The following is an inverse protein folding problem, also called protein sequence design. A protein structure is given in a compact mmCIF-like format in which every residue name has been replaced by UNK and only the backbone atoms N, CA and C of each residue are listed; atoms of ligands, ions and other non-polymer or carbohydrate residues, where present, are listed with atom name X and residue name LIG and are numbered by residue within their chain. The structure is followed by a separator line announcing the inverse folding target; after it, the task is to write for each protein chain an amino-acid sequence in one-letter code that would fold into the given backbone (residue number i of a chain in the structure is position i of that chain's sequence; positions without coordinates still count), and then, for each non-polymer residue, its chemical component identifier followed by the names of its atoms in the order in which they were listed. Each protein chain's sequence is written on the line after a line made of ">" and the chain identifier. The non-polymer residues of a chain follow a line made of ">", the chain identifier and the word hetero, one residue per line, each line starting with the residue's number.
data_IF_355851797368
#
_entry.id   IF_355851797368
#
_cell.length_a   1.000
_cell.length_b   1.000
_cell.length_c   1.000
_cell.angle_alpha   90.00
_cell.angle_beta   90.00
_cell.angle_gamma   90.00
#
_symmetry.space_group_name_H-M   'P 1'
#
loop_
_entity.id
_entity.type
_entity.pdbx_description
1 polymer ?
#
# COMPACT_ATOMS: atom_id res chain seq x y z
N UNK A 1 5.55 8.89 -48.16
CA UNK A 1 6.08 7.57 -46.97
C UNK A 1 5.65 6.46 -48.00
N UNK A 2 6.18 5.79 -48.02
CA UNK A 2 5.58 4.85 -48.59
C UNK A 2 5.44 3.46 -47.56
N UNK A 3 4.72 2.16 -47.45
CA UNK A 3 3.87 1.57 -46.74
C UNK A 3 4.29 1.18 -45.69
N UNK A 4 5.91 0.92 -45.41
CA UNK A 4 6.70 0.22 -44.80
C UNK A 4 7.12 1.06 -43.57
N UNK A 5 7.70 2.62 -43.87
CA UNK A 5 7.41 3.40 -43.24
C UNK A 5 6.55 3.75 -42.26
N UNK A 6 5.19 3.90 -43.33
CA UNK A 6 3.88 3.94 -42.15
C UNK A 6 3.74 3.30 -41.45
N UNK A 7 3.78 2.22 -41.93
CA UNK A 7 3.65 1.15 -40.92
C UNK A 7 4.39 1.11 -39.36
N UNK A 8 5.44 0.89 -39.59
CA UNK A 8 6.67 1.30 -38.51
C UNK A 8 6.48 2.69 -37.84
N UNK A 9 6.57 3.57 -38.46
CA UNK A 9 5.69 5.06 -37.64
C UNK A 9 4.13 4.78 -36.72
N UNK A 10 3.48 3.96 -37.33
CA UNK A 10 2.41 3.41 -36.41
C UNK A 10 2.59 2.56 -35.38
N UNK A 11 3.68 1.74 -35.74
CA UNK A 11 3.44 0.74 -34.39
C UNK A 11 4.25 1.81 -33.29
N UNK A 12 5.43 2.25 -33.47
CA UNK A 12 5.95 3.15 -32.45
C UNK A 12 5.36 4.14 -32.09
N UNK A 13 4.57 5.02 -32.74
CA UNK A 13 3.30 5.55 -32.23
C UNK A 13 2.41 4.77 -31.06
N UNK A 14 1.88 3.91 -31.16
CA UNK A 14 1.49 3.05 -30.78
C UNK A 14 1.52 2.86 -29.41
N UNK A 15 3.39 2.89 -29.31
CA UNK A 15 4.04 2.39 -28.30
C UNK A 15 4.05 3.90 -27.50
N UNK A 16 4.52 4.87 -28.00
CA UNK A 16 4.76 6.20 -27.28
C UNK A 16 3.39 6.59 -26.62
N UNK A 17 2.18 6.27 -26.94
CA UNK A 17 0.80 6.65 -26.58
C UNK A 17 0.76 5.79 -25.32
N UNK A 18 1.17 4.48 -25.28
CA UNK A 18 0.97 3.30 -24.45
C UNK A 18 2.16 4.41 -22.74
N UNK A 19 3.50 4.50 -23.55
CA UNK A 19 4.15 4.89 -22.30
C UNK A 19 3.49 6.21 -21.54
N UNK A 20 2.37 6.98 -21.81
CA UNK A 20 1.98 8.16 -20.72
C UNK A 20 1.27 7.31 -20.27
N UNK A 21 0.33 5.63 -20.54
CA UNK A 21 -0.17 5.39 -19.64
C UNK A 21 0.05 4.34 -18.62
N UNK A 22 1.36 3.32 -19.19
CA UNK A 22 1.82 2.74 -18.26
C UNK A 22 2.08 3.16 -16.77
N UNK A 23 2.22 4.35 -16.26
CA UNK A 23 1.53 4.82 -14.69
C UNK A 23 0.92 4.92 -14.25
N UNK A 24 -0.15 4.46 -14.80
CA UNK A 24 -1.96 4.50 -14.34
C UNK A 24 -2.16 3.22 -13.83
N UNK A 25 -2.07 1.98 -14.60
CA UNK A 25 -1.57 0.59 -14.60
C UNK A 25 -1.07 -0.20 -14.89
N UNK A 26 -0.52 -1.06 -14.40
CA UNK A 26 0.31 -2.64 -14.84
C UNK A 26 -0.74 -3.65 -15.39
N UNK A 27 -1.33 -3.24 -16.38
CA UNK A 27 -1.80 -4.11 -17.58
C UNK A 27 -1.29 -4.37 -18.56
N UNK A 28 -0.69 -5.62 -18.14
CA UNK A 28 0.31 -6.67 -18.81
C UNK A 28 -0.08 -7.09 -20.35
N UNK A 29 -1.25 -6.67 -20.83
CA UNK A 29 -1.72 -6.61 -22.33
C UNK A 29 -1.22 -5.88 -23.29
N UNK A 30 -0.93 -4.37 -22.58
CA UNK A 30 -0.34 -3.36 -22.83
C UNK A 30 1.36 -3.30 -23.55
N UNK A 31 1.84 -3.92 -22.37
CA UNK A 31 3.05 -4.14 -22.77
C UNK A 31 3.34 -4.93 -24.12
N UNK A 32 2.69 -6.04 -24.48
CA UNK A 32 2.78 -7.01 -25.50
C UNK A 32 3.36 -5.89 -26.96
N UNK A 33 2.88 -4.99 -27.01
CA UNK A 33 3.11 -3.94 -28.11
C UNK A 33 5.20 -3.61 -28.10
N UNK A 34 5.35 -3.60 -26.70
CA UNK A 34 7.26 -3.14 -26.79
C UNK A 34 7.81 -3.89 -27.70
N UNK A 35 7.40 -5.58 -27.77
CA UNK A 35 8.06 -6.31 -28.92
C UNK A 35 8.03 -6.09 -30.33
N UNK A 36 6.98 -5.19 -30.76
CA UNK A 36 7.09 -4.17 -32.26
C UNK A 36 7.86 -3.51 -32.29
N UNK A 37 8.52 -3.08 -31.18
CA UNK A 37 9.76 -2.38 -31.47
C UNK A 37 11.08 -2.67 -31.93
N UNK A 38 11.24 -3.91 -30.67
CA UNK A 38 12.29 -4.68 -31.35
C UNK A 38 12.40 -4.70 -32.71
N UNK A 39 11.07 -5.57 -32.96
CA UNK A 39 11.24 -5.97 -34.34
C UNK A 39 11.03 -5.05 -35.77
N UNK A 40 10.97 -3.38 -35.06
CA UNK A 40 10.83 -2.45 -35.84
C UNK A 40 12.75 -2.03 -36.04
N UNK A 41 13.42 -1.88 -35.15
CA UNK A 41 14.46 -1.96 -34.99
C UNK A 41 15.27 -3.00 -35.60
N UNK A 42 15.47 -3.74 -35.21
CA UNK A 42 15.29 -4.92 -36.33
C UNK A 42 15.43 -5.03 -37.93
N UNK A 43 13.76 -4.76 -38.38
CA UNK A 43 13.69 -4.16 -39.84
C UNK A 43 14.58 -2.65 -40.45
N UNK A 44 15.09 -1.85 -39.61
CA UNK A 44 15.97 -0.73 -39.56
C UNK A 44 17.31 -1.48 -40.01
N UNK A 45 17.65 -2.88 -39.38
CA UNK A 45 19.02 -2.70 -39.47
C UNK A 45 19.28 -3.74 -41.06
N UNK A 46 18.32 -4.25 -41.08
CA UNK A 46 17.88 -5.11 -42.27
C UNK A 46 17.44 -4.36 -43.65
N UNK A 47 17.53 -3.27 -43.92
CA UNK A 47 17.51 -2.14 -44.52
C UNK A 47 18.23 -1.02 -45.09
N UNK A 48 20.17 -1.61 -44.60
CA UNK A 48 21.05 -1.28 -44.73
C UNK A 48 21.19 0.21 -44.86
N UNK A 49 20.51 0.98 -43.56
CA UNK A 49 20.79 2.54 -43.74
C UNK A 49 20.12 3.20 -44.81
N UNK A 50 19.26 2.85 -45.59
CA UNK A 50 18.53 3.85 -46.50
C UNK A 50 16.86 4.29 -46.78
N UNK A 51 17.32 4.84 -45.31
CA UNK A 51 15.84 5.67 -44.60
C UNK A 51 16.66 7.14 -44.32
N UNK A 52 16.22 7.91 -45.52
CA UNK A 52 16.13 9.25 -45.00
C UNK A 52 15.68 9.61 -44.35
N UNK A 53 16.63 10.48 -43.22
CA UNK A 53 16.16 11.48 -42.21
C UNK A 53 14.50 10.54 -42.19
N UNK A 54 14.31 9.73 -41.14
CA UNK A 54 12.68 8.70 -41.13
C UNK A 54 12.02 9.69 -39.76
N UNK A 55 10.56 10.01 -39.98
CA UNK A 55 9.57 9.81 -39.53
C UNK A 55 9.55 9.05 -38.15
N UNK A 56 10.13 7.42 -38.63
CA UNK A 56 10.65 6.13 -38.01
C UNK A 56 11.49 6.65 -36.74
N UNK A 57 12.57 7.65 -37.19
CA UNK A 57 13.71 7.92 -36.25
C UNK A 57 13.36 8.96 -35.19
N UNK A 58 12.88 9.60 -35.73
CA UNK A 58 11.90 11.10 -34.70
C UNK A 58 11.08 10.27 -33.39
N UNK A 59 10.10 9.18 -34.36
CA UNK A 59 9.37 8.35 -32.79
C UNK A 59 10.09 7.93 -32.20
N UNK A 60 11.59 7.03 -32.90
CA UNK A 60 12.29 6.34 -31.98
C UNK A 60 12.83 7.02 -30.74
N UNK A 61 13.57 8.61 -31.17
CA UNK A 61 14.27 9.02 -30.27
C UNK A 61 13.39 9.83 -29.08
N UNK A 62 12.05 10.01 -29.59
CA UNK A 62 10.72 10.61 -28.66
C UNK A 62 10.48 9.35 -27.52
N UNK A 63 10.95 7.96 -28.12
CA UNK A 63 10.29 6.36 -27.47
C UNK A 63 11.69 6.38 -26.51
N UNK A 64 12.53 6.66 -27.11
CA UNK A 64 14.01 6.80 -25.89
C UNK A 64 13.60 7.81 -24.39
N UNK A 65 13.27 8.93 -24.96
CA UNK A 65 13.74 10.01 -24.04
C UNK A 65 12.06 9.64 -23.20
N UNK A 66 11.12 8.89 -23.33
CA UNK A 66 10.09 7.98 -22.46
C UNK A 66 10.85 7.26 -21.80
N UNK A 67 11.13 6.27 -22.13
CA UNK A 67 12.03 4.82 -21.67
C UNK A 67 12.92 5.63 -20.64
N UNK A 68 14.50 6.92 -20.91
CA UNK A 68 14.83 7.35 -20.06
C UNK A 68 14.20 7.80 -18.76
N UNK A 69 12.82 8.33 -19.09
CA UNK A 69 12.36 9.10 -17.81
C UNK A 69 11.48 7.80 -17.17
N UNK A 70 11.21 6.80 -17.71
CA UNK A 70 10.86 5.47 -16.87
C UNK A 70 12.17 4.90 -16.29
N UNK A 71 13.37 4.29 -16.60
CA UNK A 71 14.39 3.80 -16.18
C UNK A 71 14.66 4.59 -14.97
N UNK A 72 14.80 6.35 -14.93
CA UNK A 72 15.28 7.06 -13.75
C UNK A 72 14.09 6.69 -13.00
N UNK A 73 13.10 6.99 -13.10
CA UNK A 73 11.91 6.04 -12.00
C UNK A 73 12.09 5.07 -11.58
N UNK A 74 12.64 4.08 -12.65
CA UNK A 74 12.96 2.95 -11.94
C UNK A 74 14.20 2.28 -10.80
N UNK A 75 15.16 3.40 -11.47
CA UNK A 75 16.71 3.05 -10.56
C UNK A 75 16.01 3.53 -9.34
N UNK A 76 14.78 4.74 -9.01
CA UNK A 76 14.57 5.12 -7.55
C UNK A 76 13.79 4.00 -7.19
N UNK A 77 12.97 2.85 -7.78
CA UNK A 77 12.74 2.10 -6.81
C UNK A 77 13.36 0.80 -6.62
N UNK A 78 14.63 0.92 -7.33
CA UNK A 78 15.60 -0.30 -7.24
C UNK A 78 16.60 0.41 -5.91
N UNK A 79 16.61 1.94 -5.81
CA UNK A 79 17.41 2.28 -5.02
C UNK A 79 17.02 1.88 -3.40
N UNK A 80 15.65 2.56 -3.79
CA UNK A 80 15.08 2.20 -2.48
C UNK A 80 14.59 0.55 -1.90
N UNK A 81 14.91 -0.31 -2.74
CA UNK A 81 14.96 -1.72 -2.77
C UNK A 81 16.05 -1.64 -1.80
N UNK A 82 17.20 -1.64 -2.36
CA UNK A 82 18.74 -1.78 -1.96
C UNK A 82 18.98 -1.19 -0.87
N UNK A 83 18.64 0.69 -0.40
CA UNK A 83 18.79 0.77 0.55
C UNK A 83 18.01 0.06 1.71
N UNK A 84 16.83 -0.51 1.88
CA UNK A 84 15.89 -1.35 2.66
C UNK A 84 16.95 -2.78 2.93
N UNK A 85 17.02 -3.18 1.58
CA UNK A 85 17.81 -4.67 1.87
C UNK A 85 19.18 -4.95 1.71
N UNK A 86 19.38 -3.96 2.71
CA UNK A 86 21.03 -3.96 2.89
C UNK A 86 21.63 -5.19 2.99
N UNK A 87 21.32 -6.09 4.00
CA UNK A 87 21.97 -7.29 3.73
C UNK A 87 21.92 -8.84 3.23
N UNK A 88 21.41 -7.87 1.58
CA UNK A 88 21.02 -8.44 0.34
C UNK A 88 21.91 -7.77 -0.82
N UNK A 89 23.06 -8.18 -0.87
CA UNK A 89 24.25 -7.48 -2.01
C UNK A 89 23.04 -8.20 -3.52
N UNK A 90 22.57 -8.94 -3.63
CA UNK A 90 21.96 -9.69 -4.91
C UNK A 90 21.07 -8.04 -4.90
N UNK A 91 20.30 -7.43 -4.65
CA UNK A 91 19.66 -6.62 -5.01
C UNK A 91 20.22 -5.77 -5.78
N UNK A 92 21.57 -5.04 -4.94
CA UNK A 92 21.89 -4.25 -5.62
C UNK A 92 22.27 -5.12 -7.46
N UNK A 93 23.21 -6.34 -7.52
CA UNK A 93 23.19 -7.03 -9.14
C UNK A 93 21.89 -6.83 -9.65
N UNK A 94 21.08 -7.09 -9.63
CA UNK A 94 19.58 -7.27 -10.03
C UNK A 94 19.42 -5.46 -10.46
N UNK A 95 19.70 -4.37 -9.61
CA UNK A 95 19.45 -3.14 -9.49
C UNK A 95 20.56 -2.84 -10.97
N UNK A 96 21.60 -3.09 -11.26
CA UNK A 96 22.66 -2.85 -12.04
C UNK A 96 22.51 -3.54 -13.65
N UNK A 97 22.29 -4.86 -13.45
CA UNK A 97 21.65 -5.94 -14.42
C UNK A 97 20.37 -4.77 -15.30
N UNK A 98 19.59 -4.35 -14.37
CA UNK A 98 18.24 -3.85 -15.05
C UNK A 98 18.66 -2.60 -15.99
N UNK A 99 19.58 -1.29 -14.85
CA UNK A 99 19.69 -0.10 -15.59
C UNK A 99 20.86 -0.58 -16.97
N UNK A 100 21.45 -1.43 -16.75
CA UNK A 100 22.55 -1.66 -17.85
C UNK A 100 22.06 -1.95 -19.28
N UNK A 101 21.00 -3.38 -18.51
CA UNK A 101 20.37 -3.43 -20.46
C UNK A 101 18.95 -2.37 -20.11
N UNK A 102 18.95 -1.69 -19.78
CA UNK A 102 17.60 -0.45 -20.14
C UNK A 102 18.88 0.23 -20.81
N UNK A 103 20.22 1.01 -20.33
CA UNK A 103 20.84 1.84 -21.18
C UNK A 103 20.94 1.34 -22.38
N UNK A 104 21.51 0.05 -22.76
CA UNK A 104 21.87 -0.45 -23.63
C UNK A 104 20.75 -0.74 -25.17
N UNK A 105 19.82 -0.66 -24.81
CA UNK A 105 18.03 -0.90 -25.48
C UNK A 105 18.03 0.29 -25.63
N UNK A 106 18.00 1.35 -24.80
CA UNK A 106 18.13 3.00 -25.31
C UNK A 106 18.89 3.42 -26.46
N UNK A 107 19.82 2.98 -26.08
CA UNK A 107 21.47 3.04 -27.27
C UNK A 107 20.95 2.44 -28.60
N UNK A 108 20.39 1.35 -28.78
CA UNK A 108 19.91 0.73 -29.52
C UNK A 108 18.34 1.54 -30.60
N UNK A 109 17.90 2.40 -29.99
CA UNK A 109 16.63 3.32 -30.24
C UNK A 109 17.31 4.48 -30.82
N UNK A 110 18.39 5.13 -30.42
CA UNK A 110 18.65 5.78 -30.39
C UNK A 110 19.90 5.95 -31.74
N UNK A 111 20.24 5.07 -31.44
CA UNK A 111 21.34 4.52 -32.67
C UNK A 111 21.29 3.11 -33.46
N UNK A 112 20.09 3.08 -34.47
CA UNK A 112 19.81 1.52 -34.11
C UNK A 112 20.76 1.09 -35.20
N UNK A 113 22.16 0.64 -35.23
CA UNK A 113 23.22 -0.05 -36.10
C UNK A 113 23.64 -1.47 -35.63
N UNK A 114 24.46 -1.92 -36.01
CA UNK A 114 24.84 -3.76 -36.13
C UNK A 114 25.52 -3.24 -34.58
N UNK A 115 26.47 -2.41 -34.52
CA UNK A 115 27.64 -2.19 -33.26
C UNK A 115 26.67 -2.08 -31.70
N UNK A 116 25.58 -0.96 -31.55
CA UNK A 116 24.38 -1.18 -31.02
C UNK A 116 24.46 -1.89 -30.45
N UNK A 117 23.24 -2.28 -31.49
CA UNK A 117 22.57 -4.20 -31.50
C UNK A 117 23.36 -4.91 -30.86
N UNK A 118 24.53 -5.37 -31.22
CA UNK A 118 26.00 -5.69 -31.32
C UNK A 118 25.92 -5.72 -29.15
N UNK A 119 26.42 -4.97 -28.40
CA UNK A 119 26.86 -4.66 -27.36
C UNK A 119 25.44 -5.22 -26.54
N UNK A 120 24.09 -4.28 -27.01
CA UNK A 120 23.07 -4.99 -26.56
C UNK A 120 22.80 -6.65 -26.24
N UNK A 121 22.97 -7.39 -27.34
CA UNK A 121 23.13 -8.72 -27.32
C UNK A 121 24.18 -9.31 -26.73
N UNK A 122 25.25 -8.80 -26.34
CA UNK A 122 26.09 -9.42 -25.80
C UNK A 122 25.80 -9.79 -24.27
N UNK A 123 25.58 -8.38 -23.76
CA UNK A 123 24.91 -7.98 -22.65
C UNK A 123 23.49 -8.77 -22.14
N UNK A 124 22.83 -8.99 -23.00
CA UNK A 124 21.65 -10.01 -22.80
C UNK A 124 21.73 -11.16 -22.79
N UNK A 125 22.72 -11.99 -23.48
CA UNK A 125 23.27 -13.42 -23.60
C UNK A 125 24.00 -13.45 -21.76
N UNK A 126 24.73 -12.48 -21.32
CA UNK A 126 25.37 -12.55 -20.26
C UNK A 126 24.71 -12.40 -19.08
N UNK A 127 23.42 -11.76 -19.38
CA UNK A 127 22.76 -11.50 -17.87
C UNK A 127 20.82 -11.33 -18.96
N UNK A 128 20.51 -12.30 -19.03
CA UNK A 128 19.00 -12.84 -19.58
C UNK A 128 18.13 -11.82 -18.42
N UNK A 129 17.16 -11.43 -19.34
CA UNK A 129 16.31 -10.42 -18.65
C UNK A 129 15.20 -11.53 -17.99
N UNK A 130 14.90 -12.26 -18.45
CA UNK A 130 13.99 -13.78 -17.95
C UNK A 130 14.51 -14.04 -16.61
N UNK A 131 16.02 -14.75 -17.03
CA UNK A 131 16.75 -15.14 -15.82
C UNK A 131 16.52 -14.45 -14.61
N UNK A 132 16.83 -12.74 -14.51
CA UNK A 132 16.93 -12.21 -13.43
C UNK A 132 15.65 -11.54 -12.58
N UNK A 133 14.95 -11.64 -13.86
CA UNK A 133 13.16 -11.59 -13.43
C UNK A 133 13.28 -13.19 -12.60
N UNK A 134 13.05 -14.31 -12.72
CA UNK A 134 13.10 -15.25 -12.00
C UNK A 134 13.62 -15.19 -10.53
N UNK A 135 14.89 -15.08 -10.51
CA UNK A 135 15.85 -14.75 -9.53
C UNK A 135 15.09 -13.50 -8.52
N UNK A 136 14.89 -12.50 -8.73
CA UNK A 136 14.01 -11.30 -8.62
C UNK A 136 13.24 -12.12 -7.69
N UNK A 137 12.06 -13.09 -8.60
CA UNK A 137 10.86 -13.31 -8.20
C UNK A 137 11.00 -14.11 -6.70
N UNK A 138 11.99 -15.20 -7.52
CA UNK A 138 11.95 -16.41 -6.19
C UNK A 138 12.44 -15.75 -4.56
N UNK A 139 13.09 -14.33 -4.80
CA UNK A 139 13.60 -13.81 -3.50
C UNK A 139 12.38 -13.06 -2.85
N UNK A 140 11.65 -12.45 -3.49
CA UNK A 140 10.00 -12.07 -3.07
C UNK A 140 8.98 -13.42 -2.65
N UNK A 141 9.80 -13.86 -3.13
CA UNK A 141 8.39 -15.33 -2.25
C UNK A 141 9.31 -15.92 -1.26
N UNK A 142 10.36 -15.91 -0.75
CA UNK A 142 10.68 -16.03 0.67
C UNK A 142 10.59 -14.82 1.81
N UNK A 143 10.14 -15.26 2.71
CA UNK A 143 9.88 -14.06 3.94
C UNK A 143 11.09 -13.57 4.33
N UNK A 144 12.18 -13.71 4.40
CA UNK A 144 13.49 -13.28 4.72
C UNK A 144 14.11 -12.79 3.44
N UNK A 145 13.60 -12.30 2.11
CA UNK A 145 14.30 -11.93 1.29
C UNK A 145 13.12 -10.98 0.86
N UNK A 146 11.90 -11.13 1.16
CA UNK A 146 10.60 -10.48 0.58
C UNK A 146 10.91 -8.72 1.58
N UNK A 147 10.28 -7.76 0.70
CA UNK A 147 10.84 -6.42 1.44
C UNK A 147 9.66 -6.32 1.91
N UNK A 148 8.41 -6.13 0.91
CA UNK A 148 7.36 -5.70 1.61
C UNK A 148 7.06 -6.41 3.21
N UNK A 149 7.01 -7.85 3.21
CA UNK A 149 6.83 -8.51 4.42
C UNK A 149 7.71 -7.50 5.81
N UNK A 150 8.52 -8.00 5.17
CA UNK A 150 9.88 -6.68 6.46
C UNK A 150 9.66 -5.00 6.44
N UNK A 151 9.35 -4.52 5.51
CA UNK A 151 8.61 -3.59 6.02
C UNK A 151 7.10 -3.21 6.36
N UNK A 152 6.02 -4.40 6.41
CA UNK A 152 4.79 -4.45 7.50
C UNK A 152 5.44 -4.97 8.60
N UNK A 153 6.46 -5.65 8.60
CA UNK A 153 7.07 -6.16 10.09
C UNK A 153 7.51 -4.75 10.97
N UNK A 154 8.21 -4.01 10.45
CA UNK A 154 9.11 -2.66 10.79
C UNK A 154 7.88 -1.57 11.04
N UNK A 155 6.53 -1.30 10.31
CA UNK A 155 5.49 -0.99 10.04
C UNK A 155 4.94 -1.17 11.86
N UNK A 156 4.66 -0.13 12.93
CA UNK A 156 3.86 -0.85 13.80
C UNK A 156 2.81 -0.82 14.07
N UNK A 157 1.31 -0.11 13.03
CA UNK A 157 0.02 -0.37 12.37
C UNK A 157 0.14 -0.92 11.14
N UNK A 158 0.92 -1.57 10.98
CA UNK A 158 0.95 -2.26 9.32
C UNK A 158 -0.38 -1.73 8.28
N UNK A 159 0.37 -0.40 8.04
CA UNK A 159 -0.85 0.45 7.07
C UNK A 159 -0.79 -0.02 5.87
N UNK A 160 -1.70 0.39 4.99
CA UNK A 160 -2.30 0.40 4.06
C UNK A 160 -1.37 1.30 2.99
N UNK A 161 -0.73 2.44 3.29
CA UNK A 161 0.01 2.71 2.83
C UNK A 161 1.36 2.34 2.63
N UNK A 162 1.72 1.57 3.35
CA UNK A 162 3.18 0.60 3.52
C UNK A 162 3.03 -0.64 2.57
N UNK A 163 2.18 -1.51 2.92
CA UNK A 163 1.52 -2.27 1.47
C UNK A 163 1.46 -2.09 0.49
N UNK A 164 0.48 -0.80 0.20
CA UNK A 164 0.73 -0.64 -1.32
C UNK A 164 1.62 -0.27 -1.92
N UNK A 165 2.72 0.79 -1.29
CA UNK A 165 3.88 1.27 -1.43
C UNK A 165 4.88 -0.08 -2.20
N UNK A 166 5.37 -0.66 -1.14
CA UNK A 166 5.72 -2.24 -1.61
C UNK A 166 5.68 -3.02 -2.19
N UNK A 167 4.32 -3.39 -2.86
CA UNK A 167 3.72 -3.90 -3.73
C UNK A 167 4.13 -3.25 -5.11
N UNK A 168 3.68 -1.75 -5.06
CA UNK A 168 3.73 -1.08 -6.54
C UNK A 168 5.54 -0.89 -6.97
N UNK A 169 6.35 -0.62 -6.26
CA UNK A 169 7.78 -0.90 -5.92
C UNK A 169 8.21 -2.15 -7.10
N UNK A 170 7.81 -3.50 -6.10
CA UNK A 170 8.04 -4.66 -6.47
C UNK A 170 7.78 -5.19 -7.86
N UNK A 171 6.11 -4.77 -8.03
CA UNK A 171 5.59 -4.87 -9.43
C UNK A 171 6.40 -3.96 -10.30
N UNK A 172 6.50 -2.78 -10.23
CA UNK A 172 7.21 -1.69 -10.82
C UNK A 172 8.32 -2.80 -11.61
N UNK A 173 9.73 -2.94 -10.89
CA UNK A 173 10.57 -3.65 -11.02
C UNK A 173 10.65 -4.62 -11.46
N UNK A 174 9.52 -5.67 -11.85
CA UNK A 174 9.31 -6.70 -12.82
C UNK A 174 8.91 -6.46 -13.93
N UNK A 175 8.02 -5.81 -13.94
CA UNK A 175 7.52 -5.24 -15.44
C UNK A 175 8.56 -4.64 -15.93
N UNK A 176 9.95 -3.89 -15.82
CA UNK A 176 11.05 -3.61 -16.50
C UNK A 176 11.70 -4.38 -16.86
N UNK A 177 11.76 -5.73 -16.46
CA UNK A 177 12.45 -7.24 -16.79
C UNK A 177 11.46 -7.69 -17.86
N UNK A 178 10.51 -7.65 -17.85
CA UNK A 178 9.47 -7.83 -18.52
C UNK A 178 9.23 -7.37 -19.83
N UNK A 179 9.21 -5.68 -19.74
CA UNK A 179 10.22 -5.13 -20.92
C UNK A 179 10.91 -5.56 -21.95
N UNK A 180 12.09 -5.56 -21.50
CA UNK A 180 13.35 -5.82 -21.79
C UNK A 180 13.13 -7.07 -22.61
N UNK A 181 12.14 -8.22 -21.71
CA UNK A 181 12.33 -9.33 -22.29
C UNK A 181 11.43 -9.58 -23.57
N UNK A 182 10.75 -8.45 -23.65
CA UNK A 182 9.71 -8.41 -24.92
C UNK A 182 10.83 -7.83 -25.64
N UNK A 183 11.16 -6.66 -25.42
CA UNK A 183 12.49 -6.07 -26.65
C UNK A 183 13.08 -7.04 -27.00
N UNK A 184 13.82 -7.29 -26.15
CA UNK A 184 14.77 -8.70 -26.64
C UNK A 184 14.29 -9.36 -27.79
N UNK A 185 12.88 -9.94 -27.30
CA UNK A 185 12.02 -11.22 -28.41
C UNK A 185 11.93 -10.16 -29.33
N UNK A 186 11.43 -9.25 -29.68
CA UNK A 186 10.86 -8.49 -31.07
C UNK A 186 12.45 -8.47 -32.09
N UNK A 187 13.74 -7.54 -31.35
CA UNK A 187 14.82 -7.62 -32.04
C UNK A 187 15.23 -8.85 -32.42
N UNK A 188 15.60 -9.94 -31.24
CA UNK A 188 16.55 -11.22 -31.74
C UNK A 188 15.75 -12.82 -32.04
N UNK A 189 14.54 -12.56 -31.19
CA UNK A 189 13.92 -13.77 -31.37
C UNK A 189 12.53 -13.91 -32.27
N UNK A 190 12.40 -13.20 -33.40
CA UNK A 190 11.04 -12.99 -34.16
C UNK A 190 10.05 -12.99 -33.52
N UNK A 191 10.26 -12.07 -32.34
CA UNK A 191 8.81 -12.26 -31.79
C UNK A 191 8.50 -13.38 -31.34
N UNK A 192 8.94 -14.61 -31.09
CA UNK A 192 8.69 -15.83 -30.20
C UNK A 192 8.62 -15.55 -29.02
N UNK A 193 7.00 -15.93 -28.13
CA UNK A 193 6.25 -15.24 -27.35
C UNK A 193 6.93 -16.54 -25.81
N UNK A 194 7.32 -17.48 -25.79
CA UNK A 194 7.69 -18.05 -24.80
C UNK A 194 8.27 -17.52 -23.84
N UNK A 195 9.41 -16.86 -24.28
CA UNK A 195 9.95 -16.23 -22.88
C UNK A 195 9.19 -15.06 -21.93
N UNK A 196 8.25 -13.95 -22.86
CA UNK A 196 7.49 -13.14 -22.48
C UNK A 196 6.52 -14.31 -21.56
N UNK A 197 6.04 -14.85 -22.13
CA UNK A 197 4.71 -15.37 -21.58
C UNK A 197 5.25 -15.93 -20.70
N UNK A 198 5.96 -16.80 -20.41
CA UNK A 198 6.73 -17.71 -19.22
C UNK A 198 6.42 -16.25 -17.93
N UNK A 199 7.32 -15.37 -18.60
CA UNK A 199 7.53 -14.18 -17.42
C UNK A 199 6.58 -13.78 -16.74
N UNK A 200 5.28 -13.15 -17.58
CA UNK A 200 3.82 -12.60 -17.36
C UNK A 200 3.41 -13.97 -16.59
N UNK A 201 3.38 -15.22 -16.92
CA UNK A 201 2.60 -16.07 -16.07
C UNK A 201 3.46 -15.85 -14.78
N UNK A 202 4.47 -16.23 -13.78
CA UNK A 202 5.16 -15.78 -12.78
C UNK A 202 4.87 -14.35 -12.34
N UNK A 203 4.53 -13.33 -13.38
CA UNK A 203 4.25 -11.87 -12.69
C UNK A 203 2.74 -11.74 -12.04
N UNK A 204 2.32 -12.93 -12.60
CA UNK A 204 0.27 -12.66 -12.31
C UNK A 204 0.45 -13.56 -10.78
N UNK A 205 0.92 -15.02 -11.43
CA UNK A 205 1.44 -15.77 -9.50
C UNK A 205 1.97 -15.08 -8.48
N UNK A 206 2.76 -14.09 -8.51
CA UNK A 206 3.50 -12.98 -8.04
C UNK A 206 2.47 -12.43 -7.20
N UNK A 207 1.40 -11.50 -8.35
CA UNK A 207 0.62 -11.06 -7.85
C UNK A 207 -1.04 -11.53 -6.91
N UNK A 208 -1.17 -12.65 -7.19
CA UNK A 208 -1.65 -13.39 -6.33
C UNK A 208 -1.46 -13.94 -5.33
N UNK A 209 0.08 -14.20 -4.87
CA UNK A 209 0.50 -14.35 -3.54
C UNK A 209 0.35 -12.83 -3.00
N UNK A 210 0.75 -11.65 -3.48
CA UNK A 210 0.25 -10.11 -3.31
C UNK A 210 -0.79 -10.02 -2.43
N UNK A 211 -1.84 -10.45 -3.66
CA UNK A 211 -3.45 -10.63 -3.03
C UNK A 211 -3.68 -11.31 -1.66
N UNK A 212 -3.23 -12.42 -1.91
CA UNK A 212 -3.37 -13.42 -0.47
C UNK A 212 -2.35 -13.20 0.44
N UNK A 213 -1.25 -12.18 0.62
CA UNK A 213 -0.63 -11.98 1.57
C UNK A 213 -1.49 -10.55 2.46
N UNK A 214 -2.13 -9.68 1.48
CA UNK A 214 -3.08 -8.54 1.78
C UNK A 214 -4.12 -8.98 3.06
N UNK A 215 -5.12 -10.30 2.06
CA UNK A 215 -6.05 -10.62 2.91
C UNK A 215 -5.98 -11.36 4.15
N UNK A 216 -5.18 -12.03 4.31
CA UNK A 216 -3.99 -11.80 5.73
C UNK A 216 -3.73 -11.18 6.97
N UNK A 217 -3.39 -10.04 6.19
CA UNK A 217 -2.77 -9.00 7.15
C UNK A 217 -3.64 -8.51 7.33
N UNK A 218 -5.12 -7.88 6.12
CA UNK A 218 -6.67 -7.85 6.49
C UNK A 218 -7.25 -8.52 7.97
N UNK A 219 -7.10 -9.89 7.93
CA UNK A 219 -7.71 -10.88 8.70
C UNK A 219 -7.00 -11.07 10.60
N UNK A 220 -5.64 -10.83 10.07
CA UNK A 220 -4.56 -11.01 10.91
C UNK A 220 -4.33 -10.28 12.58
N UNK A 221 -4.46 -9.23 12.23
CA UNK A 221 -4.53 -8.21 12.89
C UNK A 221 -2.99 -8.16 13.46
N UNK A 222 -1.85 -8.13 13.32
CA UNK A 222 -0.65 -8.91 13.86
C UNK A 222 0.05 -7.25 14.63
N UNK A 223 -0.61 -6.25 14.62
CA UNK A 223 -0.56 -4.69 15.01
C UNK A 223 -1.00 -5.51 16.45
N UNK A 224 -1.83 -5.58 16.53
CA UNK A 224 -2.74 -5.36 17.76
C UNK A 224 -2.55 -6.84 19.25
N UNK A 225 -2.56 -6.48 20.45
CA UNK A 225 -2.30 -4.87 20.90
C UNK A 225 -0.98 -4.52 21.10
N UNK A 226 0.08 -5.18 21.49
CA UNK A 226 1.03 -4.74 21.73
C UNK A 226 1.97 -3.45 20.77
N UNK A 227 1.87 -3.48 19.34
CA UNK A 227 2.65 -2.26 18.54
C UNK A 227 1.52 -1.24 18.71
N UNK A 228 0.11 -1.36 18.88
CA UNK A 228 -0.65 -1.02 19.05
C UNK A 228 -0.53 0.26 20.11
N UNK A 229 -0.44 -0.13 21.32
CA UNK A 229 0.03 0.25 22.63
C UNK A 229 1.16 1.00 22.18
N UNK A 230 2.25 0.76 21.95
CA UNK A 230 3.75 1.59 21.63
C UNK A 230 3.33 2.50 21.35
N UNK A 231 2.61 2.51 19.93
CA UNK A 231 2.31 3.98 19.01
C UNK A 231 1.47 4.55 19.77
N UNK A 232 0.55 4.27 20.27
CA UNK A 232 -0.33 4.93 21.06
C UNK A 232 0.68 5.77 22.31
N UNK A 233 1.21 5.27 23.05
CA UNK A 233 2.03 5.73 23.76
C UNK A 233 3.24 6.91 23.92
N UNK A 234 3.94 6.24 22.48
CA UNK A 234 4.25 7.03 21.39
C UNK A 234 3.95 8.40 21.06
N UNK A 235 2.68 8.43 21.17
CA UNK A 235 1.70 9.79 20.68
C UNK A 235 1.80 10.81 21.62
N UNK A 236 1.03 10.05 22.97
CA UNK A 236 1.01 10.73 23.94
C UNK A 236 2.11 11.56 24.46
N UNK A 237 3.41 10.63 24.73
CA UNK A 237 4.24 11.29 25.22
C UNK A 237 5.27 11.83 24.57
N UNK A 238 5.66 12.30 23.05
CA UNK A 238 6.18 13.45 22.32
C UNK A 238 4.96 13.98 21.77
N UNK A 239 4.20 14.04 22.35
CA UNK A 239 2.72 15.43 21.70
C UNK A 239 2.63 16.15 23.24
N UNK A 240 3.57 16.50 24.30
CA UNK A 240 2.67 16.80 25.32
C UNK A 240 2.28 18.49 25.37
N UNK A 241 2.59 18.62 24.30
CA UNK A 241 2.56 20.81 23.83
C UNK A 241 1.16 21.14 23.22
N UNK A 242 0.45 19.54 22.83
CA UNK A 242 -0.80 19.68 22.32
C UNK A 242 -2.08 19.34 22.24
N UNK A 243 -2.97 20.01 22.12
CA UNK A 243 -4.51 19.24 22.95
C UNK A 243 -4.95 18.21 22.80
N UNK A 244 -6.01 17.53 23.40
CA UNK A 244 -6.75 16.49 23.16
C UNK A 244 -7.32 15.87 21.98
N UNK A 245 -7.75 17.35 21.30
CA UNK A 245 -8.90 16.96 19.53
C UNK A 245 -7.57 16.74 19.04
N UNK A 246 -6.04 17.32 18.94
CA UNK A 246 -5.28 17.40 17.99
C UNK A 246 -4.26 15.86 17.92
N UNK A 247 -3.86 15.85 19.27
CA UNK A 247 -3.55 14.42 19.57
C UNK A 247 -4.75 12.82 19.00
N UNK A 248 -5.84 13.02 18.98
CA UNK A 248 -6.98 12.54 18.51
C UNK A 248 -7.24 12.18 17.00
N UNK A 249 -6.83 12.90 16.82
CA UNK A 249 -7.19 13.40 14.94
C UNK A 249 -5.64 12.95 13.99
N UNK A 250 -4.36 13.07 15.15
CA UNK A 250 -3.15 12.09 14.40
C UNK A 250 -3.24 10.54 15.42
N UNK A 251 -3.81 10.04 15.86
CA UNK A 251 -4.54 8.97 15.72
C UNK A 251 -5.53 8.21 14.96
N UNK A 252 -6.53 9.01 15.16
CA UNK A 252 -8.01 8.91 14.22
C UNK A 252 -7.64 8.39 13.26
N UNK A 253 -6.08 9.66 11.97
CA UNK A 253 -5.30 9.30 10.30
C UNK A 253 -4.57 7.67 10.47
N UNK A 254 -3.81 7.80 11.77
CA UNK A 254 -3.41 6.15 12.23
C UNK A 254 -3.97 5.03 12.11
N UNK A 255 -5.17 4.75 12.60
CA UNK A 255 -5.85 4.05 12.59
C UNK A 255 -6.67 3.99 11.45
N UNK A 256 -6.96 5.08 10.63
CA UNK A 256 -7.99 4.77 9.28
C UNK A 256 -6.91 3.93 8.61
N UNK A 257 -5.14 4.16 8.82
CA UNK A 257 -4.58 3.66 7.77
C UNK A 257 -4.01 2.31 7.67
N UNK A 258 -4.56 1.74 9.30
CA UNK A 258 -4.54 0.64 9.02
C UNK A 258 -5.22 -0.73 8.32
N UNK A 259 -4.13 -1.63 7.84
CA UNK A 259 -4.57 -2.51 6.84
C UNK A 259 -5.32 -3.56 7.61
N UNK A 260 -6.31 -3.67 7.69
CA UNK A 260 -7.87 -4.14 8.39
C UNK A 260 -8.83 -4.20 8.41
N UNK A 261 -9.72 -4.97 8.50
CA UNK A 261 -11.27 -5.10 8.55
C UNK A 261 -11.99 -4.54 10.09
N UNK A 262 -10.72 -3.75 10.61
CA UNK A 262 -11.50 -3.73 11.96
C UNK A 262 -11.69 -2.11 11.94
N UNK A 263 -12.69 -1.60 13.05
CA UNK A 263 -13.26 -0.30 13.02
C UNK A 263 -13.13 0.06 14.76
N UNK A 264 -12.11 1.20 14.65
CA UNK A 264 -11.78 1.43 15.57
C UNK A 264 -13.02 2.78 16.43
N UNK A 265 -12.54 2.96 17.71
CA UNK A 265 -12.96 4.33 18.69
C UNK A 265 -12.23 4.38 19.00
N UNK A 266 -11.69 6.10 19.15
CA UNK A 266 -10.20 6.62 19.97
C UNK A 266 -11.00 7.74 20.91
N UNK A 267 -10.59 7.93 22.35
CA UNK A 267 -11.14 8.57 22.87
C UNK A 267 -9.44 9.19 23.62
N UNK A 268 -9.53 10.53 23.64
CA UNK A 268 -8.36 11.30 24.45
C UNK A 268 -9.11 12.11 24.79
N UNK A 269 -8.37 12.46 26.17
CA UNK A 269 -9.22 13.25 27.31
C UNK A 269 -7.92 13.24 28.17
N UNK A 270 -8.41 14.25 29.67
CA UNK A 270 -7.58 14.90 30.42
C UNK A 270 -7.00 13.97 31.27
N UNK A 271 -5.58 14.25 31.55
CA UNK A 271 -5.26 13.46 32.39
C UNK A 271 -6.21 13.09 34.20
N UNK A 272 -6.32 12.19 34.10
CA UNK A 272 -7.54 12.18 35.50
C UNK A 272 -6.67 10.41 36.29
N UNK A 273 -7.18 9.83 37.44
CA UNK A 273 -7.69 8.43 38.43
C UNK A 273 -8.69 8.57 38.87
N UNK A 274 -9.29 7.58 38.97
CA UNK A 274 -9.97 7.10 40.03
C UNK A 274 -11.91 6.71 39.00
N UNK A 275 -12.40 5.89 38.99
CA UNK A 275 -14.01 5.37 38.75
C UNK A 275 -14.87 6.67 39.10
N UNK A 276 -14.31 7.46 39.68
CA UNK A 276 -15.60 8.51 39.94
C UNK A 276 -15.14 9.51 38.95
N UNK A 277 -14.05 9.49 37.88
CA UNK A 277 -14.10 10.52 36.63
C UNK A 277 -14.18 10.08 35.69
N UNK A 278 -13.74 8.29 35.30
CA UNK A 278 -13.46 7.19 34.06
C UNK A 278 -14.27 5.96 34.89
N UNK A 279 -15.15 5.40 33.94
CA UNK A 279 -14.83 3.97 34.25
C UNK A 279 -15.61 3.35 32.73
N UNK A 280 -14.74 2.37 32.56
CA UNK A 280 -15.01 1.26 31.07
C UNK A 280 -15.06 -0.07 31.61
N UNK A 281 -16.15 -0.48 30.69
CA UNK A 281 -16.49 -1.90 30.48
C UNK A 281 -16.38 -2.75 29.08
N UNK A 282 -15.49 -3.32 29.34
CA UNK A 282 -14.82 -3.35 27.73
C UNK A 282 -14.50 -5.38 27.43
N UNK A 283 -14.03 -5.79 26.16
CA UNK A 283 -13.68 -6.85 26.13
C UNK A 283 -11.96 -6.69 25.67
N UNK A 284 -10.66 -6.85 26.84
CA UNK A 284 -9.70 -7.34 27.71
C UNK A 284 -9.08 -7.22 25.70
N UNK A 285 -9.31 -8.14 24.83
CA UNK A 285 -8.73 -8.25 23.99
C UNK A 285 -8.83 -7.59 22.89
N UNK A 286 -9.92 -6.37 22.87
CA UNK A 286 -10.47 -5.61 21.77
C UNK A 286 -10.16 -4.15 22.45
N UNK A 287 -9.54 -3.60 23.91
CA UNK A 287 -9.14 -2.83 24.09
C UNK A 287 -8.09 -2.44 24.64
N UNK A 288 -7.52 -1.49 24.65
CA UNK A 288 -6.38 -0.64 24.66
C UNK A 288 -6.42 0.46 25.73
N UNK A 289 -5.91 0.46 26.80
CA UNK A 289 -6.29 1.30 27.90
C UNK A 289 -4.97 1.94 28.17
N UNK A 290 -4.37 3.17 27.84
CA UNK A 290 -3.18 4.15 28.68
C UNK A 290 -3.43 5.54 29.29
N UNK A 291 -3.58 5.44 30.04
CA UNK A 291 -4.08 6.14 31.32
C UNK A 291 -2.66 7.41 31.51
N UNK A 292 -3.00 8.57 32.00
CA UNK A 292 -2.13 9.12 33.08
C UNK A 292 -0.52 9.23 32.00
N UNK A 293 -0.48 9.12 30.88
CA UNK A 293 0.70 9.69 30.22
C UNK A 293 0.98 10.44 29.33
N UNK A 294 1.68 11.17 29.18
CA UNK A 294 2.04 12.49 28.20
C UNK A 294 0.43 13.38 28.35
N UNK A 295 0.35 13.88 29.32
CA UNK A 295 -0.67 14.59 30.41
C UNK A 295 -1.99 14.40 30.18
N UNK A 296 -2.79 13.34 29.16
CA UNK A 296 -3.85 12.71 29.29
C UNK A 296 -3.85 11.32 29.30
N UNK A 297 -4.87 10.68 29.17
CA UNK A 297 -5.48 9.68 29.19
C UNK A 297 -5.99 8.82 27.52
N UNK A 298 -5.96 7.94 26.88
CA UNK A 298 -6.37 7.57 25.61
C UNK A 298 -6.75 6.22 25.45
N UNK A 299 -7.73 5.79 25.31
CA UNK A 299 -8.91 4.83 24.75
C UNK A 299 -8.94 4.27 24.13
N UNK A 300 -7.98 3.21 23.40
CA UNK A 300 -8.65 2.55 21.71
C UNK A 300 -9.42 1.29 21.76
N UNK A 301 -10.64 1.65 21.61
CA UNK A 301 -11.79 0.14 21.24
C UNK A 301 -11.91 -0.14 20.16
N UNK A 302 -11.68 -1.65 19.92
CA UNK A 302 -11.54 -2.06 18.17
C UNK A 302 -12.34 -3.02 18.20
N UNK A 303 -13.75 -2.61 17.24
CA UNK A 303 -14.95 -3.76 16.55
C UNK A 303 -14.30 -4.52 15.70
N UNK A 304 -14.44 -5.76 15.94
CA UNK A 304 -14.52 -6.86 14.54
C UNK A 304 -15.16 -7.23 13.95
N UNK A 305 -16.69 -6.21 13.82
CA UNK A 305 -17.69 -6.31 12.93
C UNK A 305 -19.02 -5.34 12.95
N UNK A 306 -18.39 -3.99 13.51
CA UNK A 306 -18.88 -2.94 13.00
C UNK A 306 -18.84 -2.74 11.68
N UNK A 307 -17.76 -2.95 10.79
CA UNK A 307 -17.77 -2.59 9.48
C UNK A 307 -18.52 -3.27 8.53
N UNK A 308 -19.20 -4.38 8.87
CA UNK A 308 -19.71 -5.90 8.49
C UNK A 308 -21.37 -5.55 8.87
N UNK A 309 -21.49 -5.46 10.02
CA UNK A 309 -22.96 -5.26 10.50
C UNK A 309 -23.91 -4.17 10.15
N UNK A 310 -24.98 -4.55 10.01
CA UNK A 310 -26.08 -3.12 9.57
C UNK A 310 -26.37 -2.52 10.41
N UNK A 311 -26.79 -0.91 9.62
CA UNK A 311 -27.18 0.15 10.16
C UNK A 311 -27.97 -0.07 11.14
N UNK A 312 -29.27 -0.94 11.29
CA UNK A 312 -29.91 -1.55 12.58
C UNK A 312 -29.38 -1.42 13.53
N UNK A 313 -28.40 -2.66 13.66
CA UNK A 313 -27.54 -2.80 14.79
C UNK A 313 -26.95 -1.84 15.76
N UNK A 314 -26.36 -0.56 14.46
CA UNK A 314 -25.69 0.27 15.23
C UNK A 314 -26.99 0.95 15.91
N UNK A 315 -28.02 1.60 15.40
CA UNK A 315 -28.98 2.11 15.96
C UNK A 315 -29.67 1.86 17.21
N UNK A 316 -29.59 0.45 17.00
CA UNK A 316 -29.59 -0.20 18.37
C UNK A 316 -28.93 0.03 19.37
N UNK A 317 -27.51 0.35 19.46
CA UNK A 317 -27.01 0.72 20.43
C UNK A 317 -27.17 1.91 20.97
N UNK A 318 -27.54 2.96 20.08
CA UNK A 318 -28.39 4.26 20.12
C UNK A 318 -29.09 4.32 20.97
N UNK A 319 -30.17 3.69 20.52
CA UNK A 319 -31.37 3.88 21.12
C UNK A 319 -31.78 2.92 22.67
N UNK A 320 -30.37 2.22 23.02
CA UNK A 320 -30.49 1.59 24.62
C UNK A 320 -29.34 2.70 24.89
N UNK A 321 -28.64 3.26 24.61
CA UNK A 321 -28.07 4.96 25.32
C UNK A 321 -29.27 5.56 25.76
N UNK A 322 -29.78 6.10 24.52
CA UNK A 322 -30.81 7.27 24.63
C UNK A 322 -31.69 6.54 25.78
N UNK A 323 -32.46 5.88 26.06
CA UNK A 323 -33.14 4.72 26.68
C UNK A 323 -32.89 4.97 28.77
N UNK A 324 -31.29 4.58 28.28
CA UNK A 324 -30.73 4.85 29.85
C UNK A 324 -30.73 5.99 30.33
N UNK A 325 -30.37 6.76 29.58
CA UNK A 325 -30.23 8.62 29.73
C UNK A 325 -31.73 8.79 30.52
N UNK A 326 -32.48 8.65 29.44
CA UNK A 326 -34.36 8.85 29.88
C UNK A 326 -34.89 8.42 31.43
N UNK A 327 -34.18 7.27 31.55
CA UNK A 327 -34.58 6.38 32.77
C UNK A 327 -33.59 6.79 34.05
N UNK A 328 -32.77 7.53 33.63
CA UNK A 328 -31.60 7.67 34.87
C UNK A 328 -31.15 8.71 34.96
N UNK A 329 -30.78 9.45 36.05
CA UNK A 329 -29.84 10.84 36.51
C UNK A 329 -28.38 10.12 36.76
N UNK A 330 -27.71 10.67 35.83
CA UNK A 330 -25.93 10.17 35.87
C UNK A 330 -25.64 11.31 36.48
N UNK A 331 -25.04 11.29 37.59
CA UNK A 331 -24.52 12.61 38.80
C UNK A 331 -22.79 12.14 38.70
N UNK A 332 -22.48 11.05 39.00
CA UNK A 332 -20.69 10.50 38.83
C UNK A 332 -20.35 9.29 37.87
N UNK A 333 -19.56 8.92 37.77
CA UNK A 333 -19.30 7.85 37.09
C UNK A 333 -18.63 6.21 38.41
N UNK A 334 -19.03 5.78 37.59
CA UNK A 334 -18.14 4.32 38.61
C UNK A 334 -18.14 3.30 38.36
N UNK A 335 -17.71 2.19 38.43
CA UNK A 335 -17.46 0.62 37.94
C UNK A 335 -18.93 0.17 37.71
N UNK A 336 -19.29 -0.14 38.86
CA UNK A 336 -20.84 -0.54 38.91
C UNK A 336 -21.80 -0.03 37.45
N UNK A 337 -21.80 1.06 37.23
CA UNK A 337 -22.37 2.18 36.31
C UNK A 337 -21.97 1.90 34.85
N UNK A 338 -20.62 1.81 34.75
CA UNK A 338 -20.22 1.07 33.52
C UNK A 338 -20.48 -0.53 32.95
N UNK A 339 -20.48 -1.30 34.17
CA UNK A 339 -21.39 -2.39 34.07
C UNK A 339 -23.17 -2.58 33.71
N UNK A 340 -23.18 -2.09 34.68
CA UNK A 340 -24.86 -2.00 34.13
C UNK A 340 -25.10 -1.06 32.78
N UNK A 341 -24.53 -0.46 32.16
CA UNK A 341 -24.71 -0.10 30.94
C UNK A 341 -24.26 -0.45 29.98
N UNK A 342 -23.29 -1.73 30.24
CA UNK A 342 -22.34 -3.26 29.55
C UNK A 342 -23.85 -4.14 29.36
N UNK A 343 -24.29 -4.09 30.62
CA UNK A 343 -25.44 -5.14 30.41
C UNK A 343 -26.94 -4.61 29.52
N UNK A 344 -27.37 -3.47 30.37
CA UNK A 344 -27.98 -3.02 29.38
C UNK A 344 -28.15 -2.69 27.74
N UNK A 345 -26.77 -2.26 27.06
CA UNK A 345 -26.87 -1.92 25.91
C UNK A 345 -26.34 -2.97 25.66
N UNK A 346 -26.99 -3.69 24.27
CA UNK A 346 -27.58 -4.72 23.93
C UNK A 346 -26.24 -4.78 22.78
N UNK A 347 -25.48 -6.20 22.36
CA UNK A 347 -23.97 -6.07 21.27
C UNK A 347 -23.27 -5.13 21.64
N UNK A 348 -23.25 -4.84 22.80
CA UNK A 348 -22.21 -3.62 23.21
C UNK A 348 -20.63 -4.70 23.05
N UNK A 349 -19.66 -3.93 22.59
CA UNK A 349 -18.17 -5.00 22.99
C UNK A 349 -17.64 -3.98 23.99
N UNK A 350 -17.79 -2.97 24.21
CA UNK A 350 -17.01 -1.64 24.64
C UNK A 350 -18.03 -0.93 25.49
N UNK A 351 -18.13 -0.24 26.73
CA UNK A 351 -18.78 1.03 27.10
C UNK A 351 -18.25 1.91 28.11
N UNK A 352 -18.35 2.97 28.16
CA UNK A 352 -17.42 3.89 28.50
C UNK A 352 -18.20 5.27 28.97
N UNK A 353 -18.07 5.47 30.90
CA UNK A 353 -18.29 6.37 31.12
C UNK A 353 -17.61 7.40 31.75
N UNK A 354 -17.47 8.93 31.40
CA UNK A 354 -16.36 9.71 31.51
C UNK A 354 -17.14 11.16 32.42
N UNK A 355 -16.44 11.58 33.28
CA UNK A 355 -17.04 13.36 33.26
C UNK A 355 -16.70 14.19 32.01
N UNK A 356 -17.90 14.54 31.92
CA UNK A 356 -17.96 15.65 30.19
C UNK A 356 -17.08 16.58 30.36
N UNK A 357 -16.48 17.03 31.89
CA UNK A 357 -15.46 18.15 31.69
C UNK A 357 -14.08 18.22 31.89
N UNK A 358 -14.05 16.52 31.27
CA UNK A 358 -12.41 16.08 30.96
C UNK A 358 -12.23 16.57 29.58
N UNK A 359 -12.54 17.23 28.85
CA UNK A 359 -12.07 17.85 27.53
C UNK A 359 -12.00 16.55 26.85
N UNK A 360 -13.34 15.15 26.99
CA UNK A 360 -12.74 14.41 26.02
C UNK A 360 -13.20 14.73 24.02
N UNK A 361 -12.24 14.39 23.29
CA UNK A 361 -11.82 13.95 22.13
C UNK A 361 -12.27 13.17 21.84
N UNK A 362 -13.00 12.51 20.43
CA UNK A 362 -13.49 11.48 20.11
C UNK A 362 -13.39 11.07 18.63
N UNK A 363 -12.99 10.29 17.97
CA UNK A 363 -12.70 10.10 16.51
C UNK A 363 -12.79 8.48 16.47
N UNK A 364 -13.01 8.54 15.44
CA UNK A 364 -13.24 6.97 15.02
C UNK A 364 -12.47 6.81 13.31
N UNK A 365 -12.26 5.83 13.46
CA UNK A 365 -11.66 4.98 12.08
C UNK A 365 -12.08 3.88 11.25
N UNK A 366 -11.98 3.48 10.23
CA UNK A 366 -11.90 2.35 9.47
C UNK A 366 -13.54 2.01 9.18
N UNK A 367 -14.38 3.27 8.85
CA UNK A 367 -15.57 2.68 9.23
C UNK A 367 -16.44 3.80 8.05
N UNK A 368 -17.46 2.75 7.31
CA UNK A 368 -18.70 3.66 6.99
C UNK A 368 -19.27 4.62 7.33
N UNK A 369 -19.83 4.11 8.95
CA UNK A 369 -20.78 4.94 9.22
C UNK A 369 -20.63 6.15 9.81
N UNK A 370 -21.40 7.45 10.23
CA UNK A 370 -20.94 8.61 10.19
C UNK A 370 -20.26 8.98 11.96
N UNK A 371 -20.23 8.02 12.37
CA UNK A 371 -20.22 8.40 14.14
C UNK A 371 -19.59 7.30 14.84
N UNK A 372 -18.67 6.20 14.05
CA UNK A 372 -18.18 5.18 14.79
C UNK A 372 -19.16 4.09 14.85
N UNK A 373 -17.81 2.90 15.48
CA UNK A 373 -18.77 1.82 15.60
C UNK A 373 -19.63 1.54 16.85
N UNK A 374 -20.40 2.57 17.02
CA UNK A 374 -21.48 2.21 18.11
C UNK A 374 -22.18 3.94 17.97
N UNK A 375 -22.47 4.48 19.43
CA UNK A 375 -22.63 5.70 19.47
C UNK A 375 -22.12 6.68 20.98
N UNK A 376 -21.93 7.76 21.12
CA UNK A 376 -21.92 8.03 22.14
C UNK A 376 -22.56 9.72 22.50
N UNK A 377 -22.38 10.09 23.11
CA UNK A 377 -23.12 11.39 23.74
C UNK A 377 -22.96 11.99 25.17
N UNK A 378 -22.87 13.39 25.22
CA UNK A 378 -23.22 13.98 26.59
C UNK A 378 -24.53 14.28 27.35
N UNK A 379 -24.67 13.15 28.44
CA UNK A 379 -25.92 13.36 29.53
C UNK A 379 -25.41 13.61 30.89
N UNK A 380 -25.97 15.23 31.02
CA UNK A 380 -25.51 16.23 31.99
C UNK A 380 -23.76 16.05 32.59
N UNK A 381 -23.91 15.91 33.72
CA UNK A 381 -22.44 15.89 34.06
C UNK A 381 -21.10 14.99 33.72
N UNK A 382 -21.90 13.67 32.53
CA UNK A 382 -21.21 12.88 32.19
C UNK A 382 -21.25 12.54 30.71
N UNK A 383 -20.21 12.03 30.51
CA UNK A 383 -20.05 11.29 28.69
C UNK A 383 -20.06 10.06 28.66
N UNK A 384 -21.13 9.51 27.68
CA UNK A 384 -20.91 8.21 27.62
C UNK A 384 -20.89 7.67 26.01
N UNK A 385 -20.08 6.46 26.27
CA UNK A 385 -19.90 5.85 25.12
C UNK A 385 -20.14 4.43 25.39
N UNK A 386 -20.53 3.85 23.59
CA UNK A 386 -20.41 2.58 23.86
C UNK A 386 -20.05 2.01 22.03
N UNK A 387 -19.97 1.08 21.90
CA UNK A 387 -19.28 0.28 20.63
C UNK A 387 -19.23 -1.29 20.73
N UNK A 388 -20.12 -1.74 19.74
CA UNK A 388 -20.58 -2.60 18.89
C UNK A 388 -19.30 -3.89 18.99
N UNK A 389 -19.67 -4.54 19.37
CA UNK A 389 -18.77 -5.92 19.93
C UNK A 389 -17.50 -6.20 18.26
#
# INVERSE_FOLDING_TARGET
>A
MDANTAKAVKKVTDVLQLYEDIFKVLDMADFARIVHVGAVVKGILSLAGMMPEDPVMVKLRQLEGKIDKLSRKMTNHFDQLKAFMVEHSFYADVAATASTLTKLMCDTLTHPNHHSVGIFRQACERTPPLQYAYKLISLMEQDSTNPLKKAMAADPLQSKSTFNKWQDIILRVVAEFYALELYVNGLFWNSNMYGPNQLKSRINELQKLMKSWKVNYEKNAYYWPEKAREFIENIQDNNTDIGNQEKCDKLEKAFEDVLSNDSFYILVYNHCGGFDKHSFCYEPSQTILSFRRGQCCVVVYRSKYAKSTSEDNLESIRTDIDRLEANRRFHNCSEDLSREMKEFVSKAGFVGIMRSHLNVAVAYANIVHNRGPGWYRTAGPVFMIAGYE
#
